data_IF_462793727010
#
_entry.id   IF_462793727010
#
_cell.length_a   1.000
_cell.length_b   1.000
_cell.length_c   1.000
_cell.angle_alpha   90.00
_cell.angle_beta   90.00
_cell.angle_gamma   90.00
#
_symmetry.space_group_name_H-M   'P 1'
#
loop_
_entity.id
_entity.type
_entity.pdbx_description
1 polymer ?
#
# COMPACT_ATOMS: atom_id res chain seq x y z
N UNK A 1 -24.50 -2.42 22.73
CA UNK A 1 -25.13 -3.44 22.24
C UNK A 1 -23.94 -4.05 21.46
N UNK A 2 -23.54 -5.35 21.83
CA UNK A 2 -22.81 -6.24 21.28
C UNK A 2 -22.44 -6.26 19.98
N UNK A 3 -22.06 -6.44 18.85
CA UNK A 3 -22.09 -6.63 17.43
C UNK A 3 -21.15 -8.03 17.52
N UNK A 4 -22.23 -9.34 17.65
CA UNK A 4 -21.63 -10.36 17.44
C UNK A 4 -21.24 -10.81 15.41
N UNK A 5 -19.90 -10.02 15.79
CA UNK A 5 -18.82 -10.56 14.37
C UNK A 5 -18.76 -11.40 14.05
N UNK A 6 -19.46 -12.27 13.99
CA UNK A 6 -19.38 -13.42 13.14
C UNK A 6 -19.31 -13.17 11.54
N UNK A 7 -18.32 -12.79 11.00
CA UNK A 7 -17.19 -12.26 9.43
C UNK A 7 -16.97 -13.68 9.23
N UNK A 8 -17.22 -13.91 8.24
CA UNK A 8 -16.24 -15.36 7.35
C UNK A 8 -15.09 -15.60 7.97
N UNK A 9 -14.30 -16.45 8.02
CA UNK A 9 -12.72 -16.84 8.65
C UNK A 9 -12.22 -15.95 7.23
N UNK A 10 -12.32 -16.03 5.84
CA UNK A 10 -12.50 -15.90 4.81
C UNK A 10 -11.93 -14.35 4.68
N UNK A 11 -13.28 -13.48 4.57
CA UNK A 11 -12.87 -12.26 4.65
C UNK A 11 -11.96 -11.36 5.64
N UNK A 12 -11.68 -12.42 6.85
CA UNK A 12 -10.59 -11.75 7.82
C UNK A 12 -9.07 -11.98 7.15
N UNK A 13 -9.12 -12.79 6.76
CA UNK A 13 -7.75 -13.35 5.99
C UNK A 13 -7.22 -12.57 5.06
N UNK A 14 -8.74 -12.47 3.63
CA UNK A 14 -8.61 -11.30 2.65
C UNK A 14 -8.04 -9.94 3.03
N UNK A 15 -8.41 -9.48 4.22
CA UNK A 15 -8.22 -8.00 4.49
C UNK A 15 -6.78 -8.30 5.23
N UNK A 16 -5.96 -9.26 5.39
CA UNK A 16 -4.72 -9.46 6.16
C UNK A 16 -4.13 -9.58 4.92
N UNK A 17 -4.50 -9.98 3.85
CA UNK A 17 -3.14 -10.12 2.60
C UNK A 17 -3.23 -8.99 2.09
N UNK A 18 -4.36 -8.17 2.21
CA UNK A 18 -4.73 -7.36 1.18
C UNK A 18 -3.92 -5.96 2.11
N UNK A 19 -4.26 -5.57 3.39
CA UNK A 19 -2.91 -4.94 4.15
C UNK A 19 -1.76 -5.05 4.21
N UNK A 20 -1.27 -6.35 3.93
CA UNK A 20 -0.19 -6.44 3.84
C UNK A 20 0.98 -6.16 2.48
N UNK A 21 -0.31 -6.29 1.50
CA UNK A 21 0.35 -5.87 0.26
C UNK A 21 -0.06 -4.58 -0.59
N UNK A 22 -0.94 -3.65 0.27
CA UNK A 22 -1.00 -2.38 -0.22
C UNK A 22 -0.83 -1.24 1.05
N UNK A 23 -0.22 -1.72 2.09
CA UNK A 23 -0.71 -0.56 3.28
C UNK A 23 0.55 0.53 3.06
N UNK A 24 1.94 0.20 2.08
CA UNK A 24 2.68 0.88 1.77
C UNK A 24 2.12 2.20 0.79
N UNK A 25 1.02 1.83 -0.31
CA UNK A 25 0.96 2.01 -1.78
C UNK A 25 -0.75 3.76 -0.66
N UNK A 26 -1.00 2.89 0.07
CA UNK A 26 -2.18 3.79 0.93
C UNK A 26 -1.62 5.00 1.34
N UNK A 27 -0.64 4.40 2.39
CA UNK A 27 -0.10 5.01 3.24
C UNK A 27 0.57 6.58 2.29
N UNK A 28 1.40 6.22 0.94
CA UNK A 28 1.62 7.52 0.30
C UNK A 28 0.69 8.00 -0.24
N UNK A 29 -0.89 7.88 -0.48
CA UNK A 29 -1.44 8.08 -1.35
C UNK A 29 -2.28 9.22 -0.26
N UNK A 30 -2.50 8.73 1.44
CA UNK A 30 -3.18 9.52 1.78
C UNK A 30 -1.67 10.25 2.39
N UNK A 31 -1.00 10.13 2.93
CA UNK A 31 0.34 11.17 2.59
C UNK A 31 0.09 12.50 2.19
N UNK A 32 0.07 12.37 0.80
CA UNK A 32 0.35 13.38 -0.40
C UNK A 32 -0.80 14.07 -0.17
N UNK A 33 -1.97 13.18 0.05
CA UNK A 33 -3.60 14.03 -0.05
C UNK A 33 -3.51 15.12 1.23
N UNK A 34 -2.76 14.62 2.81
CA UNK A 34 -3.44 15.27 3.79
C UNK A 34 -1.88 16.03 4.48
N UNK A 35 -1.00 15.71 3.81
CA UNK A 35 0.49 16.24 4.81
C UNK A 35 0.85 17.52 4.92
N UNK A 36 -0.24 18.36 3.58
CA UNK A 36 0.12 19.89 3.48
C UNK A 36 -0.96 20.71 4.46
N UNK A 37 -2.08 20.15 4.56
CA UNK A 37 -3.63 20.69 5.01
C UNK A 37 -3.97 20.00 6.49
N UNK A 38 -2.84 20.42 7.55
CA UNK A 38 -3.50 19.60 8.55
C UNK A 38 -5.32 20.38 8.99
N UNK A 39 -5.61 21.50 8.83
CA UNK A 39 -7.37 21.63 9.05
C UNK A 39 -8.25 20.48 8.17
N UNK A 40 -7.67 20.21 7.16
CA UNK A 40 -8.59 19.16 6.63
C UNK A 40 -8.16 17.61 7.00
N UNK A 41 -6.97 17.45 7.28
CA UNK A 41 -6.62 16.22 8.46
C UNK A 41 -7.13 16.07 9.55
N UNK A 42 -7.55 17.45 10.08
CA UNK A 42 -8.33 17.40 11.60
C UNK A 42 -9.98 17.10 11.76
N UNK A 43 -10.04 17.56 10.57
CA UNK A 43 -11.67 17.34 9.90
C UNK A 43 -12.16 15.89 9.73
N UNK A 44 -11.12 15.74 8.46
CA UNK A 44 -11.52 13.96 8.47
C UNK A 44 -11.20 13.41 9.46
N UNK A 45 -10.20 13.16 10.46
CA UNK A 45 -9.80 12.27 11.44
C UNK A 45 -11.63 12.55 12.97
N UNK A 46 -12.13 13.62 13.08
CA UNK A 46 -12.76 13.87 13.73
C UNK A 46 -13.56 12.99 12.87
N UNK A 47 -14.29 13.31 11.63
CA UNK A 47 -15.38 12.90 10.76
C UNK A 47 -15.46 11.51 11.10
N UNK A 48 -14.14 10.44 11.08
CA UNK A 48 -14.05 9.11 10.95
C UNK A 48 -14.18 8.62 12.53
N UNK A 49 -14.12 9.79 13.27
CA UNK A 49 -13.99 8.79 14.54
C UNK A 49 -15.97 9.13 15.27
N UNK A 50 -16.41 10.01 14.56
CA UNK A 50 -17.79 10.26 15.92
C UNK A 50 -18.73 9.67 14.10
N UNK A 51 -18.66 9.62 13.58
CA UNK A 51 -19.61 8.92 12.61
C UNK A 51 -19.72 7.07 12.36
N UNK A 52 -20.84 6.79 12.05
CA UNK A 52 -20.84 5.48 11.92
C UNK A 52 -20.77 5.56 10.41
N UNK A 53 -19.87 4.98 9.85
CA UNK A 53 -19.00 5.21 8.34
C UNK A 53 -20.01 3.69 7.65
N UNK A 54 -20.11 3.72 6.35
CA UNK A 54 -20.54 2.29 5.54
C UNK A 54 -19.44 2.74 4.36
N UNK A 55 -19.26 1.62 3.11
CA UNK A 55 -18.55 0.79 2.55
C UNK A 55 -19.20 2.72 1.11
N UNK A 56 -20.11 3.55 1.31
CA UNK A 56 -20.36 4.46 0.26
C UNK A 56 -19.67 6.03 0.68
N UNK A 57 -19.46 5.67 2.03
CA UNK A 57 -18.58 7.13 2.46
C UNK A 57 -17.47 7.09 1.70
N UNK A 58 -17.46 8.37 1.11
CA UNK A 58 -16.09 9.03 0.21
C UNK A 58 -14.52 8.81 0.91
N UNK A 59 -14.59 9.08 2.40
CA UNK A 59 -13.37 8.98 3.30
C UNK A 59 -13.01 7.67 3.52
N UNK A 60 -13.61 6.75 3.16
CA UNK A 60 -13.15 5.46 2.93
C UNK A 60 -12.96 4.76 1.31
N UNK A 61 -13.22 5.53 0.33
CA UNK A 61 -13.48 4.98 -1.29
C UNK A 61 -11.83 4.49 -1.59
N UNK A 62 -11.02 5.59 -1.29
CA UNK A 62 -9.32 5.40 -1.89
C UNK A 62 -9.12 3.77 -1.55
N UNK A 63 -9.27 3.40 -0.14
CA UNK A 63 -9.00 1.75 0.34
C UNK A 63 -9.73 1.15 -0.29
N UNK A 64 -11.01 1.22 -0.10
CA UNK A 64 -12.27 0.26 -1.04
C UNK A 64 -11.87 0.14 -2.47
N UNK A 65 -11.30 0.58 -3.33
CA UNK A 65 -11.29 0.80 -4.94
C UNK A 65 -10.09 0.03 -4.64
N UNK A 66 -9.07 0.32 -4.14
CA UNK A 66 -7.52 -0.40 -3.89
C UNK A 66 -8.34 -2.41 -3.15
N UNK A 67 -9.21 -2.38 -2.24
CA UNK A 67 -9.55 -3.82 -1.82
C UNK A 67 -10.31 -4.35 -3.42
N UNK A 68 -10.95 -3.73 -3.78
CA UNK A 68 -12.06 -4.38 -4.62
C UNK A 68 -11.10 -4.66 -6.31
N UNK A 69 -9.87 -4.05 -6.44
CA UNK A 69 -8.50 -4.56 -7.72
C UNK A 69 -8.43 -5.62 -6.86
N UNK A 70 -7.77 -5.73 -5.39
CA UNK A 70 -7.52 -6.92 -4.83
C UNK A 70 -7.98 -7.83 -4.89
N UNK A 71 -9.48 -8.07 -4.75
CA UNK A 71 -10.30 -9.22 -4.53
C UNK A 71 -10.21 -9.12 -6.53
N UNK A 72 -10.42 -8.53 -7.13
CA UNK A 72 -10.12 -9.00 -8.37
C UNK A 72 -8.99 -9.90 -8.95
N UNK A 73 -8.01 -9.37 -8.46
CA UNK A 73 -6.57 -10.18 -8.92
C UNK A 73 -7.05 -11.46 -7.80
N UNK A 74 -7.43 -12.26 -7.36
CA UNK A 74 -7.97 -12.99 -6.83
C UNK A 74 -8.39 -14.33 -7.13
N UNK A 75 -7.83 -15.26 -7.25
CA UNK A 75 -8.28 -16.65 -8.37
C UNK A 75 -9.72 -17.54 -7.94
N UNK A 76 -9.84 -16.56 -6.58
CA UNK A 76 -11.32 -17.15 -5.76
C UNK A 76 -12.31 -16.04 -5.97
N UNK A 77 -13.49 -16.54 -6.14
CA UNK A 77 -14.71 -15.89 -6.26
C UNK A 77 -15.02 -15.43 -4.72
N UNK A 78 -15.30 -14.15 -4.68
CA UNK A 78 -16.34 -13.88 -3.34
C UNK A 78 -17.01 -13.06 -3.36
N UNK A 79 -18.21 -13.05 -2.45
CA UNK A 79 -19.48 -13.01 -2.37
C UNK A 79 -19.38 -12.80 -1.05
N UNK A 80 -19.40 -10.93 -0.54
CA UNK A 80 -19.61 -10.19 0.11
C UNK A 80 -20.94 -10.25 0.88
N UNK A 81 -21.28 -10.85 2.25
CA UNK A 81 -22.69 -10.74 3.10
C UNK A 81 -22.82 -9.10 3.73
N UNK A 82 -24.06 -8.72 3.97
CA UNK A 82 -23.93 -7.48 4.71
C UNK A 82 -22.96 -7.57 5.89
N UNK A 83 -22.73 -8.16 6.46
CA UNK A 83 -21.75 -8.00 7.77
C UNK A 83 -20.42 -8.11 7.29
N UNK A 84 -19.97 -8.80 6.36
CA UNK A 84 -18.50 -8.47 5.63
C UNK A 84 -18.66 -7.30 5.22
N UNK A 85 -19.87 -6.55 4.47
CA UNK A 85 -19.51 -5.05 4.51
C UNK A 85 -19.24 -4.21 5.39
N UNK A 86 -19.92 -4.30 6.61
CA UNK A 86 -19.99 -3.43 7.90
C UNK A 86 -18.65 -3.99 8.15
N UNK A 87 -18.14 -5.11 8.21
CA UNK A 87 -16.75 -5.08 9.01
C UNK A 87 -15.23 -4.69 8.64
N UNK A 88 -15.93 -4.66 6.89
CA UNK A 88 -14.57 -4.43 5.81
C UNK A 88 -14.72 -2.86 6.22
N UNK A 89 -15.83 -1.96 5.84
CA UNK A 89 -16.15 -0.55 6.51
C UNK A 89 -15.52 0.07 7.57
N UNK A 90 -15.38 -0.97 8.85
CA UNK A 90 -14.77 -0.66 10.20
C UNK A 90 -13.74 -1.24 9.75
N UNK A 91 -13.00 -2.13 9.53
CA UNK A 91 -11.65 -2.43 9.10
C UNK A 91 -10.66 -1.07 8.05
N UNK A 92 -11.49 -0.49 7.07
CA UNK A 92 -10.56 0.40 6.56
C UNK A 92 -11.03 2.11 7.28
N UNK A 93 -11.89 2.04 8.06
CA UNK A 93 -12.10 3.29 9.04
C UNK A 93 -10.52 2.96 9.96
N UNK A 94 -10.76 2.01 10.67
CA UNK A 94 -9.45 1.83 11.31
C UNK A 94 -8.18 2.31 10.84
N UNK A 95 -8.28 1.26 9.57
CA UNK A 95 -6.74 1.71 8.88
C UNK A 95 -6.54 3.10 8.38
N UNK A 96 -7.46 3.80 7.89
CA UNK A 96 -7.50 5.27 7.37
C UNK A 96 -7.11 6.40 8.74
N UNK A 97 -7.81 5.84 9.83
CA UNK A 97 -7.46 6.80 11.00
C UNK A 97 -5.77 6.74 11.78
N UNK A 98 -5.39 5.01 11.55
CA UNK A 98 -4.32 4.89 11.91
C UNK A 98 -3.19 5.46 11.09
N UNK A 99 -3.29 5.74 9.27
CA UNK A 99 -2.48 6.36 8.92
C UNK A 99 -2.97 7.71 8.84
N UNK A 100 -3.80 8.19 9.06
CA UNK A 100 -4.25 9.68 9.07
C UNK A 100 -2.86 9.92 10.85
N UNK A 101 -3.64 9.44 11.87
CA UNK A 101 -2.71 9.85 12.81
C UNK A 101 -1.25 9.88 12.69
N UNK A 102 -0.64 8.51 11.73
CA UNK A 102 0.86 9.28 11.65
C UNK A 102 1.36 10.07 11.13
N UNK A 103 0.53 10.47 9.70
CA UNK A 103 0.57 12.21 9.25
C UNK A 103 0.65 12.64 10.50
N UNK A 104 -0.57 12.80 10.87
CA UNK A 104 -0.42 14.10 11.98
C UNK A 104 0.64 14.32 13.05
N UNK A 105 1.06 13.06 13.59
CA UNK A 105 2.61 12.92 14.59
C UNK A 105 3.51 13.08 13.34
N UNK A 106 3.53 13.18 12.50
CA UNK A 106 4.79 13.48 11.22
C UNK A 106 5.53 11.84 11.17
N UNK A 107 5.25 11.25 11.70
CA UNK A 107 5.65 9.96 11.61
C UNK A 107 6.06 9.32 10.05
N UNK A 108 5.22 9.96 9.43
CA UNK A 108 5.49 9.14 7.73
C UNK A 108 6.65 10.19 7.28
N UNK A 109 7.16 11.34 7.93
CA UNK A 109 7.75 12.54 7.06
C UNK A 109 9.25 11.95 6.60
N UNK A 110 9.52 11.10 7.43
CA UNK A 110 11.07 10.56 7.38
C UNK A 110 11.23 9.72 6.20
N UNK A 111 10.07 8.96 5.86
CA UNK A 111 10.10 8.03 5.30
C UNK A 111 9.55 8.70 3.47
N UNK A 112 9.01 8.95 4.18
CA UNK A 112 8.99 9.73 2.45
C UNK A 112 9.37 10.94 1.91
N UNK A 113 10.12 11.60 2.51
CA UNK A 113 11.28 12.61 2.32
C UNK A 113 12.79 11.37 1.73
N UNK A 114 12.47 10.45 2.67
CA UNK A 114 13.61 9.74 2.08
C UNK A 114 13.16 8.58 0.39
N UNK A 115 11.97 8.46 0.48
CA UNK A 115 11.88 8.12 -0.40
C UNK A 115 12.06 9.43 -2.13
N UNK A 116 11.36 10.26 -1.87
CA UNK A 116 11.79 11.36 -2.90
C UNK A 116 12.75 11.65 -2.87
N UNK A 117 14.19 12.13 -1.88
CA UNK A 117 15.35 11.75 -2.34
C UNK A 117 16.22 10.53 -2.82
N UNK A 118 15.66 9.64 -2.89
CA UNK A 118 15.90 8.47 -4.06
C UNK A 118 15.36 8.62 -5.31
N UNK A 119 14.14 8.49 -5.50
CA UNK A 119 13.53 9.01 -6.46
C UNK A 119 14.45 9.88 -7.65
N UNK A 120 14.39 10.55 -6.97
CA UNK A 120 15.28 11.98 -8.14
C UNK A 120 16.62 11.54 -8.59
N UNK A 121 17.41 9.98 -7.66
CA UNK A 121 18.52 9.83 -8.33
C UNK A 121 18.07 8.47 -9.15
N UNK A 122 19.40 8.84 -10.57
CA UNK A 122 19.36 7.80 -11.35
C UNK A 122 19.31 6.78 -11.38
N UNK A 123 20.26 6.07 -10.50
CA UNK A 123 20.32 4.84 -9.92
C UNK A 123 20.26 4.70 -8.43
N UNK A 124 19.75 3.36 -8.13
CA UNK A 124 19.22 3.20 -6.46
C UNK A 124 19.91 1.39 -6.45
N UNK A 125 20.41 1.64 -4.82
CA UNK A 125 20.94 0.27 -4.40
C UNK A 125 19.62 -0.76 -3.90
N UNK A 126 20.17 -1.70 -3.83
CA UNK A 126 19.16 -2.77 -3.18
C UNK A 126 18.45 -2.28 -1.92
N UNK A 127 18.83 -1.60 -1.13
CA UNK A 127 18.13 -1.28 0.17
C UNK A 127 17.29 -0.54 -0.21
N UNK A 128 17.55 0.90 -1.13
CA UNK A 128 16.45 1.71 -1.15
C UNK A 128 15.69 1.44 -2.77
N UNK A 129 15.95 0.72 -3.40
CA UNK A 129 14.95 -0.42 -4.48
C UNK A 129 13.87 -1.23 -3.20
N UNK A 130 14.12 -1.41 -2.16
CA UNK A 130 13.11 -2.23 -1.09
C UNK A 130 12.18 -1.46 -0.49
N UNK A 131 12.97 0.18 0.07
CA UNK A 131 12.03 1.49 0.51
C UNK A 131 11.10 2.06 -0.55
N UNK A 132 11.78 2.21 -1.75
CA UNK A 132 10.35 2.65 -2.79
C UNK A 132 9.81 1.46 -3.22
N UNK A 133 10.19 0.81 -3.64
CA UNK A 133 8.88 -0.71 -4.21
C UNK A 133 8.40 -1.52 -3.52
N UNK A 134 8.65 -1.64 -2.01
CA UNK A 134 8.58 -2.61 -1.27
C UNK A 134 8.28 -4.25 -1.08
N UNK A 135 9.51 -4.51 -2.15
CA UNK A 135 9.98 -5.40 -2.63
C UNK A 135 11.10 -5.80 -1.65
N UNK A 136 11.23 -7.07 -1.01
CA UNK A 136 12.47 -7.62 -0.30
C UNK A 136 13.78 -7.95 -1.03
N UNK A 137 14.04 -8.07 -0.46
CA UNK A 137 16.15 -8.06 -1.32
C UNK A 137 16.39 -9.78 -1.45
N UNK A 138 15.26 -10.81 -1.09
CA UNK A 138 14.98 -12.11 -1.38
C UNK A 138 14.52 -11.96 -3.06
N UNK A 139 13.15 -11.05 -2.65
CA UNK A 139 12.02 -11.11 -4.33
C UNK A 139 12.93 -10.25 -4.98
N UNK A 140 13.47 -9.39 -5.19
CA UNK A 140 14.77 -8.87 -6.02
C UNK A 140 15.85 -9.88 -6.30
N UNK A 141 16.56 -10.77 -5.90
CA UNK A 141 17.01 -11.64 -6.22
C UNK A 141 16.13 -12.84 -7.09
N UNK A 142 15.03 -13.31 -6.27
CA UNK A 142 14.32 -14.12 -7.49
C UNK A 142 13.89 -13.03 -9.04
N UNK A 143 13.07 -12.36 -9.07
CA UNK A 143 13.17 -11.39 -10.00
C UNK A 143 13.98 -11.30 -10.67
N UNK A 144 15.58 -11.01 -10.35
CA UNK A 144 16.54 -11.02 -11.33
C UNK A 144 17.07 -11.96 -11.91
N UNK A 145 16.64 -13.13 -11.06
CA UNK A 145 16.99 -14.59 -11.36
C UNK A 145 15.68 -15.21 -12.64
N UNK A 146 14.80 -14.51 -12.90
CA UNK A 146 13.49 -15.11 -13.55
C UNK A 146 14.44 -15.46 -14.97
N UNK A 147 13.47 -16.30 -16.13
CA UNK A 147 14.10 -16.34 -17.55
C UNK A 147 13.35 -15.88 -18.40
N UNK A 148 12.64 -15.08 -17.71
CA UNK A 148 11.32 -14.33 -18.66
C UNK A 148 11.13 -12.98 -18.00
N UNK A 149 11.03 -11.55 -18.47
CA UNK A 149 11.46 -10.44 -18.01
C UNK A 149 11.60 -10.47 -16.64
N UNK A 150 12.97 -10.09 -16.65
CA UNK A 150 13.96 -10.41 -15.27
C UNK A 150 14.06 -8.67 -14.78
N UNK A 151 14.13 -8.30 -13.54
CA UNK A 151 14.46 -7.65 -13.10
C UNK A 151 15.34 -6.76 -13.52
N UNK A 152 15.37 -5.79 -14.20
CA UNK A 152 17.37 -5.04 -14.91
C UNK A 152 17.82 -4.34 -13.77
N UNK A 153 19.14 -4.59 -13.83
CA UNK A 153 19.96 -4.35 -12.66
C UNK A 153 21.37 -4.26 -13.17
N UNK A 154 22.06 -3.30 -12.46
CA UNK A 154 23.37 -2.99 -12.96
C UNK A 154 24.61 -3.45 -12.19
N UNK A 155 25.54 -4.18 -12.51
CA UNK A 155 27.02 -4.64 -11.18
C UNK A 155 27.64 -4.31 -12.28
N UNK A 156 28.33 -3.43 -11.94
CA UNK A 156 30.44 -3.05 -12.35
C UNK A 156 30.95 -4.40 -12.72
N UNK A 157 31.44 -5.63 -11.71
CA UNK A 157 31.91 -6.26 -11.14
C UNK A 157 31.33 -8.02 -11.07
N UNK A 158 31.69 -8.83 -10.92
CA UNK A 158 31.17 -10.01 -10.32
C UNK A 158 31.38 -10.15 -9.26
N UNK A 159 30.44 -10.22 -8.35
CA UNK A 159 30.01 -9.64 -6.73
C UNK A 159 30.50 -8.63 -6.23
N UNK A 160 29.80 -7.75 -7.52
CA UNK A 160 29.97 -6.33 -6.87
C UNK A 160 28.67 -5.52 -6.50
N UNK A 161 28.70 -4.86 -5.79
CA UNK A 161 27.31 -3.81 -5.67
C UNK A 161 26.06 -4.12 -6.89
N UNK A 162 24.83 -4.34 -6.62
CA UNK A 162 23.64 -4.39 -7.48
C UNK A 162 22.98 -2.68 -7.42
N UNK A 163 22.91 -2.04 -8.38
CA UNK A 163 22.55 -0.73 -8.33
C UNK A 163 21.35 -1.09 -9.41
N UNK A 164 20.04 -0.35 -9.44
CA UNK A 164 18.83 -0.34 -10.52
C UNK A 164 18.94 1.19 -11.26
N UNK A 165 18.46 1.53 -12.53
CA UNK A 165 18.48 2.16 -12.55
C UNK A 165 16.88 2.52 -12.85
N UNK A 166 16.41 3.56 -12.12
CA UNK A 166 14.69 3.59 -11.36
C UNK A 166 14.38 3.81 -13.32
N UNK A 167 14.43 4.37 -13.97
CA UNK A 167 13.54 4.69 -15.47
C UNK A 167 13.24 3.37 -16.22
N UNK A 168 14.02 1.94 -15.85
CA UNK A 168 14.31 0.47 -16.27
C UNK A 168 13.20 -0.08 -15.43
N UNK A 169 13.30 0.02 -14.09
CA UNK A 169 12.68 -0.18 -12.92
C UNK A 169 11.15 0.11 -13.46
N UNK A 170 10.89 0.97 -13.45
CA UNK A 170 9.35 1.47 -13.58
C UNK A 170 9.25 1.26 -14.99
N UNK A 171 9.74 1.24 -15.95
CA UNK A 171 9.45 0.51 -17.26
C UNK A 171 9.11 -1.47 -17.70
N UNK A 172 9.66 -1.93 -16.66
CA UNK A 172 9.61 -3.00 -15.91
C UNK A 172 8.09 -3.29 -15.42
N UNK A 173 7.99 -2.52 -14.27
CA UNK A 173 6.85 -2.39 -13.28
C UNK A 173 5.66 -2.13 -14.32
N UNK A 174 5.32 -1.73 -15.38
CA UNK A 174 4.25 -1.48 -16.28
C UNK A 174 4.14 -2.19 -17.50
N UNK A 175 5.12 -3.24 -17.41
CA UNK A 175 5.20 -4.25 -18.50
C UNK A 175 4.51 -5.41 -17.58
N UNK A 176 4.59 -5.92 -16.28
CA UNK A 176 4.30 -6.91 -15.67
C UNK A 176 2.58 -6.49 -15.32
N UNK A 177 2.15 -5.49 -15.72
CA UNK A 177 0.36 -5.50 -15.59
C UNK A 177 0.13 -5.18 -16.73
N UNK A 178 0.36 -5.42 -17.48
CA UNK A 178 0.10 -5.57 -18.93
C UNK A 178 -0.36 -7.25 -19.05
#
# INVERSE_FOLDING_TARGET
MYMNLNSSPKIINLLTLFNKEYISIIEKDLYNKYSKDQEKLNILIIHLENNNINLEDINIQIILNYFLEFVGTQIEVYTFTKNDEELISLKFVKLTLSILHKIKNNELSDHFSKIEEIQQKKEITVKEFEVIYNISKSSQATYRGRLYDPLPFHQVVQNGNITYNVKEVELWKEQQHK
#
